data_IF_970860407603
#
_entry.id   IF_970860407603
#
_cell.length_a   1.000
_cell.length_b   1.000
_cell.length_c   1.000
_cell.angle_alpha   90.00
_cell.angle_beta   90.00
_cell.angle_gamma   90.00
#
_symmetry.space_group_name_H-M   'P 1'
#
loop_
_entity.id
_entity.type
_entity.pdbx_description
1 polymer ?
#
# COMPACT_ATOMS: atom_id res chain seq x y z
N UNK A 1 -4.46 -21.72 -52.18
CA UNK A 1 -3.17 -21.40 -50.84
C UNK A 1 -3.77 -20.25 -50.12
N UNK A 2 -5.09 -20.87 -48.73
CA UNK A 2 -5.69 -19.99 -47.63
C UNK A 2 -4.82 -19.47 -46.50
N UNK A 3 -4.43 -17.97 -46.48
CA UNK A 3 -4.00 -17.70 -45.19
C UNK A 3 -4.33 -17.89 -44.38
N UNK A 4 -4.55 -18.89 -43.28
CA UNK A 4 -5.01 -18.57 -41.84
C UNK A 4 -4.63 -17.55 -40.67
N UNK A 5 -5.49 -16.55 -40.61
CA UNK A 5 -5.38 -15.26 -39.86
C UNK A 5 -5.23 -16.17 -38.54
N UNK A 6 -4.00 -16.29 -37.59
CA UNK A 6 -4.18 -16.20 -36.55
C UNK A 6 -5.18 -14.99 -35.61
N UNK A 7 -6.27 -15.83 -35.42
CA UNK A 7 -7.47 -14.15 -34.22
C UNK A 7 -5.92 -14.30 -33.23
N UNK A 8 -5.81 -13.17 -32.94
CA UNK A 8 -5.15 -12.70 -31.48
C UNK A 8 -5.96 -13.11 -30.59
N UNK A 9 -5.12 -14.09 -29.76
CA UNK A 9 -5.22 -14.38 -28.63
C UNK A 9 -6.10 -13.04 -27.62
N UNK A 10 -6.95 -13.27 -27.10
CA UNK A 10 -7.64 -12.12 -26.25
C UNK A 10 -6.52 -12.51 -24.99
N UNK A 11 -5.56 -11.43 -24.80
CA UNK A 11 -5.09 -10.90 -23.80
C UNK A 11 -5.63 -11.45 -22.14
N UNK A 12 -5.27 -12.14 -21.72
CA UNK A 12 -5.60 -12.97 -20.06
C UNK A 12 -6.02 -11.47 -19.19
N UNK A 13 -7.89 -11.62 -19.45
CA UNK A 13 -8.03 -10.60 -18.44
C UNK A 13 -7.90 -10.75 -17.12
N UNK A 14 -6.76 -10.04 -16.55
CA UNK A 14 -6.69 -10.03 -15.17
C UNK A 14 -7.32 -9.85 -14.22
N UNK A 15 -8.38 -11.04 -13.94
CA UNK A 15 -9.32 -10.80 -12.56
C UNK A 15 -8.86 -9.81 -11.56
N UNK A 16 -9.36 -8.81 -11.59
CA UNK A 16 -9.31 -8.02 -10.55
C UNK A 16 -10.23 -8.43 -9.13
N UNK A 17 -9.41 -8.96 -8.44
CA UNK A 17 -10.07 -9.83 -7.43
C UNK A 17 -10.07 -8.55 -6.46
N UNK A 18 -11.51 -8.10 -6.73
CA UNK A 18 -12.34 -7.15 -5.58
C UNK A 18 -12.30 -7.61 -3.78
N UNK A 19 -10.93 -7.44 -3.72
CA UNK A 19 -10.58 -7.84 -2.32
C UNK A 19 -11.15 -6.31 -1.53
N UNK A 20 -12.43 -6.63 -0.40
CA UNK A 20 -12.39 -5.55 0.21
C UNK A 20 -11.24 -4.88 0.71
N UNK A 21 -11.23 -4.06 0.03
CA UNK A 21 -9.74 -3.31 0.14
C UNK A 21 -9.71 -2.20 1.34
N UNK A 22 -11.44 -1.66 1.18
CA UNK A 22 -12.13 -0.64 2.18
C UNK A 22 -12.17 -1.43 3.72
N UNK A 23 -11.98 -2.60 3.59
CA UNK A 23 -12.37 -2.65 4.95
C UNK A 23 -10.89 -2.81 6.08
N UNK A 24 -9.87 -2.84 4.98
CA UNK A 24 -8.74 -2.71 5.83
C UNK A 24 -7.92 -1.35 5.64
N UNK A 25 -8.71 -0.66 4.86
CA UNK A 25 -8.58 1.38 5.35
C UNK A 25 -9.19 1.65 6.24
N UNK A 26 -10.60 0.54 6.71
CA UNK A 26 -11.35 1.44 7.92
C UNK A 26 -10.65 0.66 9.47
N UNK A 27 -10.23 -0.33 8.73
CA UNK A 27 -9.13 -1.38 10.03
C UNK A 27 -8.29 -0.25 10.46
N UNK A 28 -7.32 0.25 9.52
CA UNK A 28 -6.43 1.03 9.72
C UNK A 28 -6.74 2.55 10.45
N UNK A 29 -7.45 3.09 9.82
CA UNK A 29 -8.21 3.96 10.41
C UNK A 29 -8.84 4.23 12.13
N UNK A 30 -9.40 3.17 12.42
CA UNK A 30 -9.90 2.69 13.84
C UNK A 30 -8.54 2.28 14.51
N UNK A 31 -7.46 1.64 14.19
CA UNK A 31 -6.61 1.26 14.97
C UNK A 31 -5.95 2.86 15.56
N UNK A 32 -5.70 3.26 14.05
CA UNK A 32 -4.70 4.88 14.53
C UNK A 32 -5.72 5.85 15.52
N UNK A 33 -7.01 5.29 15.19
CA UNK A 33 -7.91 6.58 15.90
C UNK A 33 -7.63 5.53 18.02
N UNK A 34 -7.74 4.48 17.83
CA UNK A 34 -7.47 4.02 19.01
C UNK A 34 -6.23 4.13 19.62
N UNK A 35 -5.01 4.03 18.88
CA UNK A 35 -3.51 4.51 19.25
C UNK A 35 -3.57 6.47 19.53
N UNK A 36 -4.86 7.33 18.60
CA UNK A 36 -5.09 8.30 19.45
C UNK A 36 -5.53 8.50 20.23
N UNK A 37 -6.80 8.02 20.83
CA UNK A 37 -6.95 7.88 22.40
C UNK A 37 -6.35 7.45 23.83
N UNK A 38 -5.38 6.52 22.88
CA UNK A 38 -4.16 6.26 23.68
C UNK A 38 -3.42 7.10 24.64
N UNK A 39 -3.17 8.28 23.80
CA UNK A 39 -1.81 9.37 24.37
C UNK A 39 -0.64 8.54 24.38
N UNK A 40 -0.45 7.49 24.43
CA UNK A 40 1.06 6.37 24.14
C UNK A 40 1.18 6.46 22.64
N UNK A 41 2.45 7.20 22.63
CA UNK A 41 3.17 7.20 21.27
C UNK A 41 3.47 5.69 20.60
N UNK A 42 4.05 5.14 21.44
CA UNK A 42 4.69 3.20 21.33
C UNK A 42 3.55 2.89 20.86
N UNK A 43 2.15 2.55 21.46
CA UNK A 43 1.24 1.78 20.90
C UNK A 43 0.81 2.11 19.56
N UNK A 44 0.83 3.28 19.50
CA UNK A 44 0.34 3.61 17.97
C UNK A 44 1.38 3.19 16.68
N UNK A 45 2.65 3.54 17.19
CA UNK A 45 3.57 2.88 16.49
C UNK A 45 3.67 1.36 16.08
N UNK A 46 3.88 0.56 17.36
CA UNK A 46 3.24 -0.85 17.18
C UNK A 46 2.38 -1.34 16.37
N UNK A 47 1.23 -0.66 16.57
CA UNK A 47 0.01 -1.09 15.66
C UNK A 47 0.48 -0.54 14.25
N UNK A 48 1.17 0.12 13.60
CA UNK A 48 1.50 0.69 12.30
C UNK A 48 2.45 -1.05 11.89
N UNK A 49 3.72 -1.20 13.24
CA UNK A 49 4.47 -2.12 12.78
C UNK A 49 4.03 -3.62 11.92
N UNK A 50 3.04 -3.71 12.83
CA UNK A 50 1.99 -4.70 13.06
C UNK A 50 1.70 -4.45 11.51
N UNK A 51 1.04 -3.40 11.31
CA UNK A 51 0.44 -3.25 10.09
C UNK A 51 1.14 -3.58 8.67
N UNK A 52 2.65 -2.97 8.90
CA UNK A 52 3.80 -3.10 8.05
C UNK A 52 4.43 -4.75 7.59
N UNK A 53 3.94 -5.22 8.74
CA UNK A 53 4.80 -6.85 8.62
C UNK A 53 3.62 -7.51 7.85
N UNK A 54 2.30 -7.23 8.29
CA UNK A 54 0.79 -7.77 7.94
C UNK A 54 0.66 -7.28 6.74
N UNK A 55 0.79 -6.02 5.82
CA UNK A 55 0.93 -5.66 4.66
C UNK A 55 1.99 -5.52 3.49
N UNK A 56 3.38 -6.03 3.87
CA UNK A 56 3.95 -6.78 2.99
C UNK A 56 3.58 -8.73 2.75
N UNK A 57 3.10 -8.89 3.90
CA UNK A 57 3.26 -10.19 3.70
C UNK A 57 1.53 -10.33 2.70
N UNK A 58 0.42 -9.84 3.12
CA UNK A 58 -0.53 -10.41 2.64
C UNK A 58 -0.54 -9.06 1.16
N UNK A 59 0.50 -8.23 0.61
CA UNK A 59 0.72 -7.62 -0.77
C UNK A 59 -0.01 -6.66 -1.00
N UNK A 60 -0.53 -5.66 0.36
CA UNK A 60 -1.96 -4.81 0.33
C UNK A 60 -0.66 -3.63 -0.81
N UNK A 61 -2.08 -3.51 -2.08
CA UNK A 61 -1.42 -2.40 -2.79
C UNK A 61 -0.54 -0.93 -1.84
N UNK A 62 0.10 -0.23 -2.16
CA UNK A 62 1.04 0.45 -2.08
C UNK A 62 0.15 2.17 -2.10
N UNK A 63 -0.66 2.04 -3.10
CA UNK A 63 -1.54 3.27 -2.81
C UNK A 63 -2.42 3.72 -1.83
N UNK A 64 -3.12 2.32 -1.12
CA UNK A 64 -4.00 2.54 0.25
C UNK A 64 -3.00 3.19 1.21
N UNK A 65 -2.10 2.43 1.50
CA UNK A 65 -0.83 2.80 2.76
C UNK A 65 -0.12 4.36 2.25
N UNK A 66 0.00 4.76 1.49
CA UNK A 66 0.11 6.37 0.65
C UNK A 66 -1.12 7.04 1.68
N UNK A 67 -1.84 6.57 0.59
CA UNK A 67 -3.62 7.67 1.07
C UNK A 67 -4.00 7.50 2.94
N UNK A 68 -3.47 6.47 3.58
CA UNK A 68 -3.44 6.64 5.04
C UNK A 68 -2.42 7.66 5.57
N UNK A 69 -1.34 7.53 4.99
CA UNK A 69 0.09 8.44 5.05
C UNK A 69 -0.70 9.64 5.01
N UNK A 70 -1.27 9.96 3.88
CA UNK A 70 -1.41 11.47 3.94
C UNK A 70 -2.76 11.82 4.74
N UNK A 71 -3.91 10.61 4.89
CA UNK A 71 -4.86 10.99 5.94
C UNK A 71 -3.94 11.69 7.42
N UNK A 72 -3.17 10.53 7.85
CA UNK A 72 -2.32 11.00 9.19
C UNK A 72 -1.78 12.45 9.07
N UNK A 73 -1.01 12.30 7.91
CA UNK A 73 -0.42 13.82 8.28
C UNK A 73 -1.11 14.86 8.15
N UNK A 74 -2.56 14.82 6.84
CA UNK A 74 -3.60 15.85 7.40
C UNK A 74 -4.25 16.44 8.33
N UNK A 75 -4.17 15.73 9.45
CA UNK A 75 -4.34 15.12 11.11
C UNK A 75 -3.51 15.93 11.69
N UNK A 76 -2.50 16.14 11.29
CA UNK A 76 -1.20 17.18 11.86
C UNK A 76 -2.09 18.36 12.16
N UNK A 77 -2.09 19.44 10.93
CA UNK A 77 -2.33 20.79 11.35
C UNK A 77 -4.07 20.62 12.03
N UNK A 78 -4.48 20.13 12.30
CA UNK A 78 -5.63 19.59 12.82
C UNK A 78 -5.32 19.68 14.21
N UNK A 79 -4.65 18.87 14.97
CA UNK A 79 -4.28 18.97 15.89
C UNK A 79 -3.67 20.15 16.37
N UNK A 80 -2.74 20.54 15.52
CA UNK A 80 -1.93 22.25 15.63
C UNK A 80 -2.84 23.52 15.99
N UNK A 81 -4.14 23.09 15.55
CA UNK A 81 -5.58 23.79 15.79
C UNK A 81 -5.44 23.98 17.31
N UNK A 82 -5.94 22.49 17.53
CA UNK A 82 -6.81 22.76 18.95
C UNK A 82 -5.67 22.72 19.78
N UNK A 83 -4.53 23.11 20.09
CA UNK A 83 -3.62 23.56 20.74
C UNK A 83 -2.99 21.73 21.11
N UNK A 84 -2.85 20.73 20.91
CA UNK A 84 -2.48 19.25 20.89
C UNK A 84 -1.41 18.63 19.99
N UNK A 85 0.05 19.34 20.62
CA UNK A 85 1.04 19.73 20.09
C UNK A 85 1.85 18.02 20.39
N UNK A 86 1.50 17.26 21.45
CA UNK A 86 1.49 15.68 21.52
C UNK A 86 0.77 14.64 20.57
N UNK A 87 -0.23 15.15 20.10
CA UNK A 87 -0.98 14.64 19.28
C UNK A 87 -0.48 14.93 17.93
N UNK A 88 0.11 16.45 17.71
CA UNK A 88 0.25 16.51 16.00
C UNK A 88 1.49 15.77 16.02
N UNK A 89 2.47 15.55 16.61
CA UNK A 89 3.59 14.58 16.96
C UNK A 89 3.69 13.16 16.65
N UNK A 90 2.92 12.95 17.21
CA UNK A 90 2.50 11.84 17.46
C UNK A 90 1.85 11.08 15.85
N UNK A 91 0.89 12.42 15.31
CA UNK A 91 0.92 11.87 13.92
C UNK A 91 1.87 12.19 13.19
N UNK A 92 2.79 13.06 13.16
CA UNK A 92 3.81 12.89 12.32
C UNK A 92 4.58 12.05 12.18
N UNK A 93 5.09 11.39 13.36
CA UNK A 93 5.63 10.04 13.33
C UNK A 93 4.96 8.86 12.49
N UNK A 94 3.73 8.84 13.16
CA UNK A 94 2.94 7.93 12.35
C UNK A 94 2.61 8.62 10.86
N UNK A 95 2.43 9.10 10.43
CA UNK A 95 2.72 9.46 8.91
C UNK A 95 3.78 9.31 8.24
N UNK A 96 5.33 9.43 8.96
CA UNK A 96 6.34 9.34 8.66
C UNK A 96 6.82 7.61 8.33
N UNK A 97 6.26 7.08 9.24
CA UNK A 97 6.56 5.04 9.32
C UNK A 97 5.34 4.98 8.62
N UNK A 98 4.60 5.12 8.01
CA UNK A 98 3.29 4.89 7.22
C UNK A 98 3.89 5.24 5.71
N UNK A 99 4.22 6.39 5.53
CA UNK A 99 5.09 6.50 4.08
C UNK A 99 6.56 5.84 3.50
N UNK A 100 7.32 5.56 4.64
CA UNK A 100 8.28 4.40 4.74
C UNK A 100 7.87 3.18 4.19
N UNK A 101 6.46 2.90 5.03
CA UNK A 101 6.21 1.19 4.42
C UNK A 101 5.37 1.07 2.94
N UNK A 102 4.61 2.27 3.05
CA UNK A 102 4.20 2.55 1.30
C UNK A 102 5.84 2.27 0.56
N UNK A 103 6.77 3.34 0.54
CA UNK A 103 7.78 2.94 -0.22
C UNK A 103 8.46 1.48 -0.51
N UNK A 104 8.62 1.26 0.57
CA UNK A 104 8.56 -0.37 0.35
C UNK A 104 8.09 -1.33 -0.15
N UNK A 105 6.34 -1.62 -0.11
CA UNK A 105 5.27 -2.10 -1.22
C UNK A 105 5.81 -1.69 -2.05
N UNK A 106 6.04 -0.57 -2.71
CA UNK A 106 5.96 0.55 -3.81
C UNK A 106 7.22 -0.83 -4.39
N UNK A 107 8.62 -0.53 -3.72
CA UNK A 107 9.87 -1.10 -4.64
C UNK A 107 9.10 -2.61 -4.73
N UNK A 108 8.88 -3.39 -4.02
CA UNK A 108 8.23 -4.71 -4.13
C UNK A 108 7.46 -4.95 -5.27
N UNK A 109 6.29 -4.04 -5.71
CA UNK A 109 5.45 -3.99 -6.42
C UNK A 109 6.54 -3.41 -7.75
N UNK A 110 7.30 -3.11 -7.86
CA UNK A 110 7.79 -2.41 -9.23
C UNK A 110 9.22 -3.91 -9.80
N UNK A 111 9.79 -3.98 -8.44
CA UNK A 111 10.73 -5.28 -8.71
C UNK A 111 9.64 -6.38 -9.26
N UNK A 112 8.42 -7.17 -8.97
CA UNK A 112 7.90 -8.13 -9.26
C UNK A 112 7.58 -8.00 -11.19
N UNK A 113 6.80 -6.24 -11.35
CA UNK A 113 6.55 -5.75 -12.36
C UNK A 113 7.99 -5.86 -13.77
N UNK A 114 9.22 -5.88 -13.13
CA UNK A 114 10.17 -5.76 -13.78
C UNK A 114 10.44 -7.06 -14.25
N UNK A 115 10.46 -8.04 -13.24
CA UNK A 115 10.67 -9.76 -13.26
C UNK A 115 9.58 -10.04 -14.32
N UNK A 116 7.89 -9.75 -14.16
CA UNK A 116 7.36 -10.14 -14.95
C UNK A 116 7.51 -10.55 -16.68
N UNK A 117 8.06 -8.79 -17.40
CA UNK A 117 8.54 -8.46 -18.34
C UNK A 117 9.64 -8.63 -18.90
N UNK A 118 10.84 -9.10 -18.11
CA UNK A 118 11.86 -10.22 -18.23
C UNK A 118 11.23 -11.45 -18.90
N UNK A 119 10.80 -11.92 -18.13
CA UNK A 119 10.43 -13.65 -18.66
C UNK A 119 9.65 -13.30 -19.80
N UNK A 120 8.20 -12.50 -20.04
CA UNK A 120 8.23 -12.02 -21.24
C UNK A 120 8.77 -12.04 -22.77
N UNK A 121 9.77 -11.48 -22.55
CA UNK A 121 11.27 -11.55 -23.13
C UNK A 121 11.91 -12.47 -23.84
N UNK A 122 12.36 -13.25 -22.72
CA UNK A 122 12.89 -14.76 -22.89
C UNK A 122 12.03 -15.65 -23.37
N UNK A 123 10.63 -15.88 -23.17
CA UNK A 123 9.95 -16.70 -23.76
C UNK A 123 9.50 -16.33 -25.18
N UNK A 124 9.66 -14.89 -25.84
CA UNK A 124 9.71 -14.57 -27.41
C UNK A 124 10.70 -15.26 -27.89
N UNK A 125 12.16 -14.73 -27.15
CA UNK A 125 13.52 -15.21 -27.82
C UNK A 125 13.41 -16.87 -28.43
N UNK A 126 12.54 -17.73 -27.63
CA UNK A 126 12.65 -19.12 -27.72
C UNK A 126 11.74 -19.65 -28.69
N UNK A 127 11.13 -18.77 -28.94
CA UNK A 127 10.20 -19.40 -30.73
C UNK A 127 10.36 -18.88 -31.99
N UNK A 128 11.89 -18.26 -32.28
CA UNK A 128 12.19 -17.93 -32.98
C UNK A 128 13.55 -18.84 -33.10
#
# INVERSE_FOLDING_TARGET
>A
MRRRFHTPQPAPKTTRRKSNIWNYAALIAVASLIGFLSQIQWVGALAIGIYAVFALWRRIPSRLTFIVALFALGLVPVAIVFDRWYIAQNFGSYSFLLFMVGVFSLTFELRREIYSLRNMHNDKQKRV
#
